data_IF_969073690468
#
_entry.id   IF_969073690468
#
_cell.length_a   1.000
_cell.length_b   1.000
_cell.length_c   1.000
_cell.angle_alpha   90.00
_cell.angle_beta   90.00
_cell.angle_gamma   90.00
#
_symmetry.space_group_name_H-M   'P 1'
#
loop_
_entity.id
_entity.type
_entity.pdbx_description
1 polymer ?
#
# COMPACT_ATOMS: atom_id res chain seq x y z
N UNK A 1 -8.49 21.03 -11.38
CA UNK A 1 -7.44 21.28 -10.87
C UNK A 1 -6.48 20.15 -11.13
N UNK A 2 -5.35 20.60 -10.73
CA UNK A 2 -4.03 19.61 -11.18
C UNK A 2 -4.17 18.11 -10.75
N UNK A 3 -4.36 18.27 -8.95
CA UNK A 3 -4.52 17.43 -8.30
C UNK A 3 -5.78 16.40 -8.38
N UNK A 4 -6.73 16.95 -9.10
CA UNK A 4 -8.11 15.83 -9.99
C UNK A 4 -7.57 14.65 -10.48
N UNK A 5 -8.42 13.65 -10.46
CA UNK A 5 -8.55 12.91 -11.24
C UNK A 5 -6.98 11.82 -11.97
N UNK A 6 -6.69 11.50 -12.51
CA UNK A 6 -5.69 10.71 -13.66
C UNK A 6 -4.44 11.18 -13.12
N UNK A 7 -4.35 12.45 -13.47
CA UNK A 7 -3.03 13.59 -13.70
C UNK A 7 -2.16 12.90 -12.33
N UNK A 8 -3.10 12.50 -11.16
CA UNK A 8 -2.03 11.91 -10.03
C UNK A 8 -1.63 11.03 -9.79
N UNK A 9 -0.37 10.15 -9.52
CA UNK A 9 -0.11 9.15 -9.28
C UNK A 9 0.71 8.89 -8.16
N UNK A 10 0.32 8.19 -7.24
CA UNK A 10 0.64 7.61 -6.18
C UNK A 10 0.98 5.82 -5.70
N UNK A 11 2.00 5.80 -4.83
CA UNK A 11 2.61 5.11 -4.80
C UNK A 11 3.35 4.50 -3.37
N UNK A 12 2.99 3.41 -2.59
CA UNK A 12 2.60 3.17 -1.09
C UNK A 12 4.05 1.80 -1.50
N UNK A 13 4.72 2.18 -0.46
CA UNK A 13 5.53 0.31 0.16
C UNK A 13 4.81 0.24 1.83
N UNK A 14 4.97 -1.48 1.58
CA UNK A 14 4.46 -1.79 3.04
C UNK A 14 5.02 -3.62 2.84
N UNK A 15 5.11 -3.84 4.13
CA UNK A 15 5.58 -4.69 4.30
C UNK A 15 4.60 -5.55 5.34
N UNK A 16 4.29 -6.98 5.30
CA UNK A 16 3.54 -7.85 5.78
C UNK A 16 3.93 -9.25 6.10
N UNK A 17 4.07 -10.24 6.91
CA UNK A 17 4.62 -11.47 7.38
C UNK A 17 3.96 -12.32 7.09
N UNK A 18 2.53 -12.03 6.48
CA UNK A 18 1.58 -13.20 6.57
C UNK A 18 1.69 -13.64 4.86
N UNK A 19 1.51 -14.48 4.68
CA UNK A 19 0.89 -14.85 3.40
C UNK A 19 0.13 -14.54 2.64
N UNK A 20 -0.07 -14.06 1.05
CA UNK A 20 -1.33 -13.31 0.47
C UNK A 20 -2.00 -14.65 0.13
N UNK A 21 -3.43 -14.04 0.09
CA UNK A 21 -4.35 -15.25 -1.10
C UNK A 21 -4.22 -14.74 -2.51
N UNK A 22 -3.28 -13.58 -3.09
CA UNK A 22 -2.58 -13.37 -4.41
C UNK A 22 -1.60 -12.53 -4.81
N UNK A 23 -0.46 -12.10 -5.23
CA UNK A 23 0.83 -11.86 -4.93
C UNK A 23 0.85 -10.89 -5.63
N UNK A 24 -0.21 -10.26 -6.52
CA UNK A 24 -0.25 -8.81 -7.28
C UNK A 24 -1.96 -9.64 -7.59
N UNK A 25 -2.54 -7.90 -8.54
CA UNK A 25 -3.82 -7.30 -9.04
C UNK A 25 -4.28 -6.74 -8.40
N UNK A 26 -5.98 -6.23 -8.60
CA UNK A 26 -6.51 -5.47 -8.18
C UNK A 26 -7.66 -5.87 -6.81
N UNK A 27 -7.78 -4.84 -6.21
CA UNK A 27 -8.58 -5.01 -5.09
C UNK A 27 -9.31 -4.39 -4.96
N UNK A 28 -10.56 -4.25 -5.19
CA UNK A 28 -11.70 -3.40 -4.98
C UNK A 28 -12.57 -3.53 -4.48
N UNK A 29 -13.77 -2.44 -3.89
CA UNK A 29 -15.04 -2.77 -3.65
C UNK A 29 -15.32 -1.44 -2.19
N UNK A 30 -16.77 -1.06 -2.53
CA UNK A 30 -16.90 -0.41 -1.29
C UNK A 30 -16.83 -0.22 0.02
N UNK A 31 -15.98 0.87 1.01
CA UNK A 31 -16.09 0.69 1.88
C UNK A 31 -16.29 1.09 2.67
N UNK A 32 -16.56 0.30 3.97
CA UNK A 32 -18.05 0.06 5.11
C UNK A 32 -17.18 0.19 6.43
N UNK A 33 -17.99 1.20 7.13
CA UNK A 33 -17.50 1.69 8.67
C UNK A 33 -17.74 0.38 9.31
N UNK A 34 -16.72 -0.06 9.83
CA UNK A 34 -16.98 -1.05 11.02
C UNK A 34 -16.80 -0.24 12.30
N UNK A 35 -16.51 -1.11 13.30
CA UNK A 35 -16.39 -1.05 15.02
C UNK A 35 -15.29 -0.26 15.27
N UNK A 36 -15.04 0.49 15.80
CA UNK A 36 -14.00 1.59 16.56
C UNK A 36 -12.98 2.08 15.62
N UNK A 37 -13.84 2.89 14.43
CA UNK A 37 -12.95 3.21 13.46
C UNK A 37 -13.05 2.52 12.55
N UNK A 38 -12.31 0.98 12.14
CA UNK A 38 -11.97 0.33 11.24
C UNK A 38 -12.81 0.49 10.11
N UNK A 39 -12.80 0.07 9.04
CA UNK A 39 -13.60 -0.05 7.58
C UNK A 39 -13.01 -1.41 7.25
N UNK A 40 -14.27 -1.76 6.48
CA UNK A 40 -14.26 -3.35 5.61
C UNK A 40 -14.37 -3.04 4.47
N UNK A 41 -13.98 -4.03 3.41
CA UNK A 41 -14.36 -3.76 2.18
C UNK A 41 -15.12 -4.73 1.77
N UNK A 42 -16.81 -4.20 1.24
CA UNK A 42 -18.15 -4.87 0.77
C UNK A 42 -17.41 -5.42 -0.76
N UNK A 43 -18.54 -6.50 -1.06
CA UNK A 43 -18.18 -6.91 -2.17
C UNK A 43 -19.14 -5.92 -3.54
N UNK A 44 -19.72 -4.91 -2.81
CA UNK A 44 -20.42 -4.11 -4.32
C UNK A 44 -19.58 -3.42 -4.79
N UNK A 45 -20.02 -2.11 -5.54
CA UNK A 45 -18.90 -1.85 -6.46
C UNK A 45 -19.94 -0.55 -6.84
N UNK A 46 -20.43 0.84 -6.03
CA UNK A 46 -21.33 1.73 -6.18
C UNK A 46 -20.26 2.63 -6.13
N UNK A 47 -19.53 3.06 -5.12
CA UNK A 47 -18.39 3.65 -5.04
C UNK A 47 -16.91 3.21 -4.48
N UNK A 48 -16.85 2.29 -5.53
CA UNK A 48 -15.62 1.16 -4.75
C UNK A 48 -14.07 2.18 -4.57
N UNK A 49 -13.70 1.71 -3.47
CA UNK A 49 -11.93 1.56 -3.67
C UNK A 49 -11.60 1.20 -4.25
N UNK A 50 -10.36 1.23 -5.33
CA UNK A 50 -9.34 0.75 -5.97
C UNK A 50 -8.47 0.70 -5.46
N UNK A 51 -7.66 -0.48 -5.47
CA UNK A 51 -6.52 -0.16 -4.99
C UNK A 51 -5.67 -1.37 -6.30
N UNK A 52 -4.28 -0.99 -7.00
CA UNK A 52 -3.55 -1.82 -7.70
C UNK A 52 -2.39 -2.48 -6.92
N UNK A 53 -2.32 -3.37 -6.73
CA UNK A 53 -0.69 -3.87 -6.40
C UNK A 53 0.48 -5.18 -6.72
N UNK A 54 1.35 -4.96 -6.55
CA UNK A 54 2.31 -6.26 -6.96
C UNK A 54 3.14 -6.65 -5.53
N UNK A 55 4.02 -7.08 -5.54
CA UNK A 55 4.62 -7.99 -4.29
C UNK A 55 5.93 -8.51 -4.70
N UNK A 56 6.90 -8.63 -3.65
CA UNK A 56 8.23 -9.88 -3.88
C UNK A 56 8.38 -10.28 -2.81
N UNK A 57 8.77 -11.45 -2.15
CA UNK A 57 9.12 -11.69 -1.27
C UNK A 57 10.75 -11.34 -0.80
N UNK A 58 10.98 -10.82 0.21
CA UNK A 58 12.38 -10.19 0.34
C UNK A 58 13.22 -11.14 1.64
N UNK A 59 12.58 -12.07 2.52
CA UNK A 59 13.35 -13.24 2.56
C UNK A 59 12.07 -13.89 3.84
N UNK A 60 12.28 -15.40 4.09
CA UNK A 60 11.54 -16.43 4.56
C UNK A 60 10.48 -15.32 5.53
N UNK A 61 9.16 -15.36 5.57
CA UNK A 61 8.25 -14.54 6.64
C UNK A 61 7.89 -13.16 6.28
N UNK A 62 8.61 -12.13 5.07
CA UNK A 62 8.55 -11.22 4.92
C UNK A 62 8.65 -10.51 3.16
N UNK A 63 7.31 -10.12 3.07
CA UNK A 63 7.13 -9.71 1.48
C UNK A 63 7.07 -8.31 1.69
N UNK A 64 7.73 -7.64 0.64
CA UNK A 64 6.96 -6.38 0.10
C UNK A 64 6.28 -6.37 -0.89
N UNK A 65 5.16 -5.36 -0.15
CA UNK A 65 4.17 -4.98 -1.46
C UNK A 65 4.43 -3.31 -1.99
N UNK A 66 4.02 -3.57 -3.46
CA UNK A 66 4.14 -2.00 -3.78
C UNK A 66 2.53 -1.48 -4.20
N UNK A 67 1.75 -0.42 -3.76
CA UNK A 67 0.33 -0.07 -4.03
C UNK A 67 0.31 1.00 -4.67
N UNK A 68 -0.51 0.73 -5.55
CA UNK A 68 -1.34 2.29 -6.06
C UNK A 68 -2.50 2.51 -5.89
N UNK A 69 -3.06 3.18 -5.27
CA UNK A 69 -4.18 3.26 -5.02
C UNK A 69 -4.76 4.42 -6.44
N UNK A 70 -6.57 4.19 -6.84
CA UNK A 70 -6.53 5.05 -7.79
C UNK A 70 -7.60 5.68 -7.18
N UNK A 71 -7.86 5.73 -5.48
CA UNK A 71 -8.96 6.63 -5.27
C UNK A 71 -8.33 6.71 -3.86
N UNK A 72 -9.03 7.11 -3.14
CA UNK A 72 -8.22 7.77 -1.42
C UNK A 72 -9.52 7.97 -0.13
N UNK A 73 -9.66 6.93 -0.18
CA UNK A 73 -10.75 6.51 0.91
C UNK A 73 -9.59 6.34 2.00
N UNK A 74 -10.71 6.53 3.21
CA UNK A 74 -10.16 6.53 4.53
C UNK A 74 -9.42 4.89 4.73
N UNK A 75 -8.52 4.69 5.61
CA UNK A 75 -7.60 3.64 5.38
C UNK A 75 -7.78 2.35 3.96
N UNK A 76 -7.56 2.71 2.64
CA UNK A 76 -7.97 2.28 2.01
C UNK A 76 -6.87 1.00 1.48
N UNK A 77 -5.45 1.59 1.71
CA UNK A 77 -4.20 0.42 1.18
C UNK A 77 -4.50 -0.34 2.58
N UNK A 78 -4.77 0.15 3.89
CA UNK A 78 -4.87 -0.75 5.19
C UNK A 78 -5.60 -2.00 5.05
N UNK A 79 -7.00 -1.60 4.41
CA UNK A 79 -8.09 -2.53 4.18
C UNK A 79 -7.95 -3.54 3.65
N UNK A 80 -7.74 -2.94 2.24
CA UNK A 80 -7.20 -3.58 1.28
C UNK A 80 -6.29 -4.97 1.17
N UNK A 81 -4.60 -4.55 1.84
CA UNK A 81 -4.00 -5.94 2.25
C UNK A 81 -4.22 -6.68 3.03
N UNK A 82 -5.21 -6.24 4.14
CA UNK A 82 -6.26 -6.93 5.27
C UNK A 82 -6.89 -7.88 3.91
N UNK A 83 -7.56 -7.44 3.77
CA UNK A 83 -8.47 -8.32 2.42
C UNK A 83 -7.76 -9.53 1.83
N UNK A 84 -6.48 -9.46 1.49
CA UNK A 84 -5.75 -10.09 0.53
C UNK A 84 -5.30 -11.16 1.59
N UNK A 85 -5.28 -10.97 2.72
CA UNK A 85 -4.85 -12.06 4.22
C UNK A 85 -3.36 -11.73 4.76
N UNK A 86 -2.89 -10.42 4.09
CA UNK A 86 -1.77 -9.56 4.45
C UNK A 86 -1.82 -8.30 5.17
N UNK A 87 -2.21 -8.56 6.22
CA UNK A 87 -2.64 -7.36 7.20
C UNK A 87 -0.84 -6.60 7.33
N UNK A 88 -0.46 -5.61 7.01
CA UNK A 88 0.76 -4.56 7.10
C UNK A 88 1.02 -5.05 8.83
N UNK A 89 2.39 -5.20 8.81
CA UNK A 89 3.01 -4.95 9.97
C UNK A 89 3.17 -4.17 10.90
N UNK A 90 2.69 -3.84 11.69
CA UNK A 90 3.11 -2.64 13.41
C UNK A 90 1.52 -2.28 12.91
N UNK A 91 0.04 -3.17 11.83
CA UNK A 91 -0.67 -2.14 12.05
C UNK A 91 -1.57 -3.02 12.70
N UNK A 92 -1.75 -3.06 13.91
CA UNK A 92 -2.79 -4.02 14.62
C UNK A 92 -4.31 -3.62 14.78
N UNK A 93 -4.71 -2.82 14.37
CA UNK A 93 -5.92 -2.34 14.10
C UNK A 93 -6.95 -3.45 13.29
N UNK A 94 -6.00 -3.70 12.21
CA UNK A 94 -6.61 -4.52 11.16
C UNK A 94 -5.69 -6.17 10.83
N UNK A 95 -5.05 -6.45 12.38
CA UNK A 95 -4.83 -7.94 12.39
C UNK A 95 -3.19 -8.18 12.01
N UNK A 96 -2.28 -6.66 12.02
CA UNK A 96 -1.07 -7.28 11.82
C UNK A 96 0.12 -7.72 12.95
N UNK A 97 0.73 -8.11 12.81
CA UNK A 97 1.72 -8.50 13.70
C UNK A 97 2.49 -7.26 14.05
N UNK A 98 2.31 -7.64 16.09
CA UNK A 98 2.86 -5.95 16.35
C UNK A 98 4.06 -5.53 15.42
N UNK A 99 4.49 -4.14 16.11
CA UNK A 99 5.83 -3.87 15.53
C UNK A 99 6.56 -2.29 16.61
N UNK A 100 7.61 -1.71 15.62
CA UNK A 100 7.81 -0.84 16.48
C UNK A 100 7.15 0.25 15.65
N UNK A 101 6.43 0.17 14.45
CA UNK A 101 5.68 0.94 13.71
C UNK A 101 5.00 0.48 12.67
N UNK A 102 4.16 1.19 12.10
CA UNK A 102 3.37 0.97 11.23
C UNK A 102 4.20 0.60 9.43
N UNK A 103 4.41 -0.68 9.23
CA UNK A 103 5.20 -0.61 7.46
C UNK A 103 4.35 -0.01 7.03
N UNK A 104 4.28 0.98 6.27
CA UNK A 104 3.24 1.42 5.35
C UNK A 104 4.29 3.06 5.20
N UNK A 105 4.48 3.14 4.02
CA UNK A 105 5.38 4.45 3.51
C UNK A 105 4.81 5.10 2.80
N UNK A 106 4.89 6.39 2.28
CA UNK A 106 4.56 6.60 0.76
C UNK A 106 5.84 7.21 0.15
N UNK A 107 5.97 6.29 -0.95
CA UNK A 107 7.29 6.36 -1.32
C UNK A 107 7.46 7.13 -2.68
N UNK A 108 6.28 7.19 -3.34
CA UNK A 108 6.48 7.98 -4.90
C UNK A 108 5.24 8.59 -5.16
N UNK A 109 5.91 9.82 -5.45
CA UNK A 109 4.46 10.80 -6.20
C UNK A 109 4.47 11.27 -7.58
N UNK A 110 4.14 11.35 -8.35
CA UNK A 110 4.15 11.56 -9.45
C UNK A 110 3.08 12.66 -10.38
N UNK A 111 3.03 13.73 -10.46
CA UNK A 111 1.81 14.32 -11.36
C UNK A 111 2.32 15.16 -12.28
N UNK A 112 1.44 15.77 -12.88
CA UNK A 112 1.64 16.73 -13.79
C UNK A 112 0.96 17.90 -13.75
N UNK A 113 1.35 19.26 -13.86
CA UNK A 113 0.89 20.68 -13.46
C UNK A 113 1.45 21.61 -14.98
N UNK A 114 0.48 22.19 -15.54
CA UNK A 114 0.81 23.42 -16.23
C UNK A 114 1.84 22.76 -17.38
N UNK A 115 1.58 21.78 -17.68
CA UNK A 115 2.02 20.83 -18.92
C UNK A 115 3.81 20.32 -18.58
N UNK A 116 4.15 20.08 -17.14
CA UNK A 116 5.25 20.21 -16.51
C UNK A 116 5.52 19.00 -15.47
N UNK A 117 5.80 17.37 -15.96
CA UNK A 117 5.94 16.42 -15.18
C UNK A 117 7.09 16.38 -13.68
N UNK A 118 6.11 15.95 -12.76
CA UNK A 118 6.84 15.66 -11.05
C UNK A 118 6.56 14.22 -11.16
N UNK A 119 8.19 14.41 -10.63
CA UNK A 119 8.35 12.51 -9.89
C UNK A 119 9.08 12.95 -8.30
N UNK A 120 8.52 12.72 -7.34
CA UNK A 120 9.11 12.50 -6.21
C UNK A 120 8.97 11.49 -5.88
N UNK A 121 10.77 10.57 -5.58
CA UNK A 121 10.67 9.40 -5.10
C UNK A 121 11.28 9.63 -3.25
N UNK A 122 10.98 9.03 -2.49
CA UNK A 122 11.27 8.85 -0.97
C UNK A 122 11.41 7.81 -0.59
N UNK A 123 12.68 7.50 -0.66
CA UNK A 123 12.86 6.09 -0.04
C UNK A 123 12.79 5.40 1.43
N UNK A 124 12.32 5.03 1.73
CA UNK A 124 11.77 4.64 3.19
C UNK A 124 13.42 4.67 3.99
N UNK A 125 13.56 6.09 5.31
CA UNK A 125 14.41 5.72 5.93
C UNK A 125 14.22 5.17 7.28
N UNK A 126 13.05 5.02 8.29
CA UNK A 126 13.11 4.52 9.23
C UNK A 126 12.38 3.13 9.41
N UNK A 127 12.62 2.13 10.48
CA UNK A 127 11.96 1.09 10.48
C UNK A 127 12.97 -0.32 10.30
N UNK A 128 13.65 -0.53 11.22
CA UNK A 128 14.49 -1.66 11.29
C UNK A 128 14.63 -2.72 10.12
N UNK A 129 13.02 -2.99 9.51
CA UNK A 129 13.09 -3.86 8.17
C UNK A 129 13.00 -3.41 7.09
N UNK A 130 12.98 -2.09 7.77
CA UNK A 130 13.01 -0.65 6.10
C UNK A 130 14.59 -0.53 5.73
N UNK A 131 15.33 -1.44 6.63
CA UNK A 131 16.18 -0.45 6.55
C UNK A 131 17.57 -1.95 5.88
N UNK A 132 16.72 -3.51 5.94
CA UNK A 132 17.47 -4.35 5.96
C UNK A 132 18.19 -4.21 4.04
N UNK A 133 19.55 -4.85 4.37
CA UNK A 133 19.68 -4.57 2.99
C UNK A 133 18.93 -5.21 2.06
N UNK A 134 19.01 -6.72 2.14
CA UNK A 134 17.82 -7.30 1.20
C UNK A 134 16.30 -6.89 0.53
N UNK A 135 15.89 -5.37 1.68
CA UNK A 135 14.99 -4.55 1.45
C UNK A 135 15.30 -3.78 0.65
N UNK A 136 16.08 -2.94 0.66
CA UNK A 136 16.81 -1.85 -0.03
C UNK A 136 16.76 -2.36 -1.13
N UNK A 137 17.53 -3.60 -1.81
CA UNK A 137 17.66 -4.29 -3.06
C UNK A 137 16.42 -4.26 -3.55
N UNK A 138 15.54 -5.02 -3.04
CA UNK A 138 14.18 -5.66 -3.82
C UNK A 138 13.54 -4.04 -4.02
N UNK A 139 13.16 -3.21 -2.77
CA UNK A 139 12.93 -1.74 -3.34
C UNK A 139 14.19 -1.42 -5.03
N UNK A 140 14.88 -1.28 -4.92
CA UNK A 140 15.59 -0.75 -5.88
C UNK A 140 15.53 -1.58 -7.30
N UNK A 141 14.72 -2.96 -7.10
CA UNK A 141 14.67 -3.64 -8.38
C UNK A 141 13.09 -3.55 -8.32
N UNK A 142 12.44 -2.71 -7.92
CA UNK A 142 10.83 -2.28 -8.57
C UNK A 142 11.48 -1.39 -9.34
N UNK A 143 10.36 -1.96 -10.80
CA UNK A 143 10.44 -0.85 -11.88
C UNK A 143 9.31 0.27 -11.83
N UNK A 144 9.31 0.42 -13.12
CA UNK A 144 8.59 2.11 -13.01
C UNK A 144 6.89 1.19 -13.05
#
# INVERSE_FOLDING_TARGET
MAFADRQVSKQYLALSDRKPKKKQGWVKGDMQKGRGGSWMLARSLDNPAISWFDSVPVREGLRLYRIKPQTGKTHQIRVALKSIGAPILGDERYGGTAAERGYLHAWRLSFTLADEAFDFICPPDEGELFLLPELKAAIAGLSE
#
